data_IF_469450027068
#
_entry.id   IF_469450027068
#
_cell.length_a   1.000
_cell.length_b   1.000
_cell.length_c   1.000
_cell.angle_alpha   90.00
_cell.angle_beta   90.00
_cell.angle_gamma   90.00
#
_symmetry.space_group_name_H-M   'P 1'
#
loop_
_entity.id
_entity.type
_entity.pdbx_description
1 polymer ?
#
# COMPACT_ATOMS: atom_id res chain seq x y z
N UNK A 1 -7.12 -14.88 3.96
CA UNK A 1 -6.57 -14.50 5.27
C UNK A 1 -6.68 -12.90 5.47
N UNK A 2 -7.72 -12.81 6.45
CA UNK A 2 -7.63 -10.75 6.27
C UNK A 2 -7.28 -10.28 7.95
N UNK A 3 -6.22 -9.44 8.00
CA UNK A 3 -5.87 -8.58 9.04
C UNK A 3 -6.63 -7.73 9.36
N UNK A 4 -6.69 -7.13 10.57
CA UNK A 4 -7.80 -6.39 10.90
C UNK A 4 -7.08 -5.51 12.11
N UNK A 5 -7.53 -4.29 12.10
CA UNK A 5 -6.44 -3.28 13.33
C UNK A 5 -5.02 -2.63 13.10
N UNK A 6 -4.67 -2.93 11.38
CA UNK A 6 -3.68 -2.51 11.43
C UNK A 6 -3.37 -1.29 10.45
N UNK A 7 -4.60 -0.32 10.87
CA UNK A 7 -4.51 0.91 10.30
C UNK A 7 -3.42 2.22 10.44
N UNK A 8 -2.81 2.04 11.96
CA UNK A 8 -2.30 3.07 12.42
C UNK A 8 -0.55 2.42 12.70
N UNK A 9 0.06 3.28 12.32
CA UNK A 9 1.70 2.77 12.27
C UNK A 9 2.13 1.57 11.43
N UNK A 10 1.31 0.88 10.54
CA UNK A 10 2.10 -0.22 10.13
C UNK A 10 2.44 0.18 8.56
N UNK A 11 2.05 1.23 7.54
CA UNK A 11 2.38 1.68 6.75
C UNK A 11 3.53 2.67 6.78
N UNK A 12 3.47 3.13 8.59
CA UNK A 12 4.42 4.27 8.48
C UNK A 12 6.39 3.83 9.15
N UNK A 13 5.79 2.61 9.72
CA UNK A 13 7.16 1.97 10.03
C UNK A 13 7.46 0.79 9.53
N UNK A 14 6.50 0.30 8.66
CA UNK A 14 7.30 -0.93 7.45
C UNK A 14 7.97 -0.21 6.32
N UNK A 15 7.85 1.19 6.48
CA UNK A 15 8.73 2.10 5.36
C UNK A 15 8.04 2.24 3.91
N UNK A 16 6.52 2.22 3.83
CA UNK A 16 5.76 2.23 2.70
C UNK A 16 6.61 3.76 1.41
N UNK A 17 6.42 2.56 0.46
CA UNK A 17 7.61 3.94 -0.37
C UNK A 17 8.87 3.47 -0.72
N UNK A 18 9.75 2.66 0.81
CA UNK A 18 11.05 3.07 1.13
C UNK A 18 11.47 1.00 0.23
N UNK A 19 12.29 0.53 1.32
CA UNK A 19 12.73 -0.92 0.78
C UNK A 19 12.18 -1.90 1.64
N UNK A 20 11.84 -3.01 1.45
CA UNK A 20 10.95 -3.88 2.22
C UNK A 20 12.08 -4.94 2.32
N UNK A 21 12.29 -5.97 4.00
CA UNK A 21 12.37 -7.03 3.90
C UNK A 21 12.72 -7.77 2.60
N UNK A 22 13.43 -8.33 2.11
CA UNK A 22 13.33 -9.47 0.96
C UNK A 22 13.20 -8.22 -0.40
N UNK A 23 13.13 -6.99 -0.17
CA UNK A 23 12.59 -6.75 -1.31
C UNK A 23 11.43 -6.67 -2.02
N UNK A 24 10.45 -7.34 -1.39
CA UNK A 24 8.61 -7.44 -1.46
C UNK A 24 8.16 -6.22 -1.37
N UNK A 25 7.55 -5.73 -2.89
CA UNK A 25 6.67 -4.74 -3.35
C UNK A 25 5.28 -4.95 -1.81
N UNK A 26 5.14 -3.17 -1.83
CA UNK A 26 4.36 -3.19 -1.09
C UNK A 26 3.08 -3.22 -2.10
N UNK A 27 1.97 -3.68 -1.49
CA UNK A 27 0.91 -4.17 -2.06
C UNK A 27 -0.38 -2.68 -2.35
N UNK A 28 -0.61 -2.25 -3.89
CA UNK A 28 -1.79 -1.50 -4.09
C UNK A 28 -2.36 -1.09 -2.42
N UNK A 29 -3.23 0.03 -2.51
CA UNK A 29 -3.94 0.48 -1.36
C UNK A 29 -5.10 0.87 -2.29
N UNK A 30 -6.20 0.51 -1.75
CA UNK A 30 -7.69 0.83 -2.59
C UNK A 30 -8.48 1.39 -1.24
N UNK A 31 -8.97 2.49 -1.42
CA UNK A 31 -10.22 2.63 -0.69
C UNK A 31 -11.49 2.38 -1.09
N UNK A 32 -12.34 1.98 -0.30
CA UNK A 32 -13.51 1.49 -0.67
C UNK A 32 -14.29 2.71 0.88
N UNK A 33 -15.19 3.28 -0.13
CA UNK A 33 -16.14 4.38 0.10
C UNK A 33 -17.40 3.80 0.05
N UNK A 34 -18.28 3.82 0.68
CA UNK A 34 -19.63 4.06 0.54
C UNK A 34 -20.73 5.11 0.23
N UNK A 35 -21.07 4.86 -0.48
CA UNK A 35 -21.59 6.32 -1.32
C UNK A 35 -23.53 6.50 -0.36
N UNK A 36 -24.10 7.80 0.11
CA UNK A 36 -25.39 7.92 0.45
C UNK A 36 -26.45 7.26 -0.30
N UNK A 37 -26.00 6.79 -1.29
CA UNK A 37 -27.14 5.00 -2.33
C UNK A 37 -26.80 4.05 -1.40
N UNK A 38 -25.57 3.70 -0.41
CA UNK A 38 -25.60 2.39 -0.55
C UNK A 38 -24.68 1.78 -1.13
N UNK A 39 -24.35 2.45 -2.47
CA UNK A 39 -23.18 1.90 -3.92
C UNK A 39 -21.54 2.02 -2.75
N UNK A 40 -20.90 0.66 -3.06
CA UNK A 40 -19.88 0.83 -3.18
C UNK A 40 -18.52 1.19 -4.03
N UNK A 41 -18.25 2.53 -3.67
CA UNK A 41 -17.35 2.78 -4.86
C UNK A 41 -15.64 2.95 -4.18
N UNK A 42 -15.00 1.99 -5.05
CA UNK A 42 -13.63 1.91 -4.92
C UNK A 42 -12.65 2.53 -5.65
N UNK A 43 -11.61 3.63 -5.16
CA UNK A 43 -10.36 4.13 -5.33
C UNK A 43 -9.23 3.99 -5.13
N UNK A 44 -8.09 3.99 -5.85
CA UNK A 44 -6.88 3.45 -5.90
C UNK A 44 -6.13 4.93 -5.27
N UNK A 45 -5.92 4.18 -4.44
CA UNK A 45 -5.24 5.35 -2.89
C UNK A 45 -3.68 5.43 -3.67
N UNK A 46 -3.17 4.22 -3.71
CA UNK A 46 -1.85 3.95 -4.30
C UNK A 46 -1.88 2.88 -4.90
N UNK A 47 -0.50 2.89 -5.99
CA UNK A 47 -0.46 1.66 -7.18
C UNK A 47 0.35 0.54 -6.12
N UNK A 48 0.61 -0.09 -6.90
CA UNK A 48 1.30 -1.69 -6.06
C UNK A 48 3.07 -1.20 -6.49
N UNK A 49 3.75 -0.95 -5.51
CA UNK A 49 5.42 -0.83 -5.72
C UNK A 49 5.91 -1.51 -6.76
N UNK A 50 6.68 -0.83 -7.53
CA UNK A 50 7.65 -1.43 -8.54
C UNK A 50 9.05 -2.05 -7.79
N UNK A 51 9.60 -3.22 -8.61
CA UNK A 51 11.14 -3.72 -8.32
C UNK A 51 11.72 -2.64 -8.24
N UNK A 52 12.03 -1.70 -9.92
CA UNK A 52 12.83 -0.72 -10.26
C UNK A 52 12.47 0.81 -9.39
N UNK A 53 11.75 0.91 -8.90
CA UNK A 53 11.52 2.25 -7.27
C UNK A 53 12.14 1.77 -6.68
N UNK A 54 12.27 0.29 -6.07
CA UNK A 54 13.10 -0.45 -5.14
C UNK A 54 14.86 -0.32 -5.24
N UNK A 55 14.95 -0.30 -6.60
CA UNK A 55 16.50 -0.38 -6.51
C UNK A 55 17.08 0.78 -7.08
N UNK A 56 16.12 1.81 -7.35
CA UNK A 56 16.67 3.08 -7.77
C UNK A 56 16.68 3.80 -5.83
N UNK A 57 15.41 3.31 -5.41
CA UNK A 57 16.00 3.96 -3.95
C UNK A 57 17.55 3.04 -2.92
N UNK A 58 18.19 2.15 -3.84
CA UNK A 58 19.20 1.31 -3.42
C UNK A 58 20.17 2.39 -3.94
N UNK A 59 20.10 3.13 -4.74
CA UNK A 59 20.81 3.95 -5.67
C UNK A 59 21.76 3.03 -7.19
N UNK A 60 20.96 1.78 -7.60
CA UNK A 60 20.86 1.24 -8.60
C UNK A 60 20.23 1.76 -10.05
#
# INVERSE_FOLDING_TARGET
IGFFNTGAYQNALGGYGGIQHCLIPSPKQVLIKKDENGELKSELFADEQSHEGMLKTLGY
#
